data_IF_757831077206
#
_entry.id   IF_757831077206
#
_cell.length_a   1.000
_cell.length_b   1.000
_cell.length_c   1.000
_cell.angle_alpha   90.00
_cell.angle_beta   90.00
_cell.angle_gamma   90.00
#
_symmetry.space_group_name_H-M   'P 1'
#
loop_
_entity.id
_entity.type
_entity.pdbx_description
1 polymer ?
#
# COMPACT_ATOMS: atom_id res chain seq x y z
N UNK A 1 16.26 -24.09 -1.33
CA UNK A 1 16.28 -23.56 -0.20
C UNK A 1 14.69 -23.93 -0.31
N UNK A 2 13.78 -24.16 1.25
CA UNK A 2 12.30 -23.48 1.57
C UNK A 2 11.90 -22.16 1.14
N UNK A 3 10.63 -22.19 0.75
CA UNK A 3 10.17 -21.15 0.66
C UNK A 3 10.51 -19.91 1.81
N UNK A 4 10.72 -18.56 1.67
CA UNK A 4 10.44 -17.22 2.59
C UNK A 4 9.43 -17.33 3.52
N UNK A 5 9.01 -17.76 4.46
CA UNK A 5 8.03 -17.38 5.79
C UNK A 5 7.76 -15.63 5.78
N UNK A 6 6.31 -15.05 5.66
CA UNK A 6 6.26 -14.24 5.67
C UNK A 6 4.62 -13.32 6.81
N UNK A 7 4.76 -12.95 7.67
CA UNK A 7 4.49 -12.03 8.59
C UNK A 7 3.57 -10.81 7.95
N UNK A 8 2.48 -10.61 7.58
CA UNK A 8 2.07 -9.63 7.04
C UNK A 8 0.86 -8.40 8.09
N UNK A 9 1.58 -7.49 8.51
CA UNK A 9 0.87 -6.78 9.13
C UNK A 9 -0.10 -5.92 8.80
N UNK A 10 -1.20 -5.07 8.91
CA UNK A 10 -1.98 -4.30 8.43
C UNK A 10 -2.29 -4.18 7.12
N UNK A 11 -2.40 -5.66 6.87
CA UNK A 11 -2.58 -6.40 5.31
C UNK A 11 -3.38 -6.06 4.57
N UNK A 12 -4.71 -5.34 4.64
CA UNK A 12 -5.56 -4.38 4.31
C UNK A 12 -6.29 -5.75 3.42
N UNK A 13 -6.02 -5.60 2.03
CA UNK A 13 -6.87 -6.46 1.08
C UNK A 13 -5.94 -7.43 0.52
N UNK A 14 -4.68 -7.22 0.60
CA UNK A 14 -3.46 -8.16 0.28
C UNK A 14 -2.58 -7.47 -1.18
N UNK A 15 -2.72 -6.13 -0.89
CA UNK A 15 -1.86 -5.68 -2.45
C UNK A 15 -0.30 -5.62 -2.25
N UNK A 16 0.34 -5.57 -0.82
CA UNK A 16 1.34 -6.12 -0.54
C UNK A 16 1.81 -7.48 -0.62
N UNK A 17 0.77 -8.24 -0.38
CA UNK A 17 0.90 -9.48 -0.27
C UNK A 17 0.87 -10.25 -1.47
N UNK A 18 0.27 -9.92 -2.73
CA UNK A 18 0.08 -10.05 -4.38
C UNK A 18 1.27 -9.45 -4.58
N UNK A 19 1.88 -8.79 -4.50
CA UNK A 19 2.88 -7.84 -5.11
C UNK A 19 4.31 -8.96 -4.57
N UNK A 20 4.09 -9.58 -3.19
CA UNK A 20 5.60 -10.35 -2.32
C UNK A 20 5.60 -11.70 -2.88
N UNK A 21 3.90 -12.24 -2.92
CA UNK A 21 4.08 -13.44 -3.43
C UNK A 21 4.99 -13.59 -5.17
N UNK A 22 4.45 -12.69 -5.82
CA UNK A 22 4.14 -12.36 -7.32
C UNK A 22 3.43 -13.65 -7.64
N UNK A 23 4.04 -14.40 -9.34
CA UNK A 23 3.17 -15.35 -9.85
C UNK A 23 2.42 -14.67 -10.46
N UNK A 24 1.90 -13.37 -10.67
CA UNK A 24 0.52 -12.70 -11.26
C UNK A 24 1.43 -12.29 -12.75
N UNK A 25 -0.28 -11.89 -13.34
CA UNK A 25 0.30 -11.48 -14.69
C UNK A 25 -0.75 -9.81 -14.31
N UNK A 26 -0.15 -9.00 -15.08
CA UNK A 26 -0.72 -7.26 -15.15
C UNK A 26 -0.34 -6.94 -16.36
N UNK A 27 -1.45 -6.08 -16.93
CA UNK A 27 -1.56 -5.70 -18.31
C UNK A 27 -0.45 -6.58 -19.53
N UNK A 28 -0.83 -7.89 -19.52
CA UNK A 28 0.45 -8.54 -20.48
C UNK A 28 1.57 -8.97 -20.17
N UNK A 29 2.08 -8.46 -18.53
CA UNK A 29 3.48 -8.69 -18.38
C UNK A 29 3.49 -9.58 -17.33
N UNK A 30 3.96 -11.03 -16.99
CA UNK A 30 3.97 -11.32 -16.01
C UNK A 30 5.19 -11.34 -15.07
N UNK A 31 4.74 -11.05 -13.58
CA UNK A 31 5.79 -11.14 -12.38
C UNK A 31 5.59 -12.10 -11.88
N UNK A 32 7.10 -13.15 -11.71
CA UNK A 32 7.56 -14.15 -11.41
C UNK A 32 7.01 -14.56 -9.99
N UNK A 33 7.03 -15.45 -9.49
CA UNK A 33 6.87 -16.11 -8.22
C UNK A 33 8.41 -15.73 -7.10
N UNK A 34 7.97 -15.17 -6.47
CA UNK A 34 9.61 -14.93 -5.20
C UNK A 34 9.73 -15.67 -4.40
N UNK A 35 9.20 -17.20 -4.50
CA UNK A 35 9.46 -18.31 -3.76
C UNK A 35 9.46 -17.79 -1.76
N UNK A 36 8.11 -17.44 -2.03
CA UNK A 36 7.33 -16.65 -0.71
C UNK A 36 6.50 -17.34 -0.42
N UNK A 37 6.30 -17.45 1.00
CA UNK A 37 4.72 -17.76 1.63
C UNK A 37 3.99 -17.10 3.10
N UNK A 38 3.02 -16.57 2.77
CA UNK A 38 2.06 -16.01 3.74
C UNK A 38 2.47 -16.72 4.91
N UNK A 39 2.83 -16.53 6.02
CA UNK A 39 1.99 -18.13 7.25
C UNK A 39 1.15 -17.23 8.10
N UNK A 40 0.93 -15.70 7.94
CA UNK A 40 0.30 -15.17 8.78
C UNK A 40 0.42 -13.87 8.08
N UNK A 41 -1.10 -13.72 8.34
CA UNK A 41 -1.95 -11.98 8.18
C UNK A 41 -2.56 -11.38 9.17
N UNK A 42 -2.80 -9.83 9.06
CA UNK A 42 -3.39 -9.66 10.64
C UNK A 42 -3.79 -7.88 9.55
N UNK A 43 -5.52 -7.63 9.61
CA UNK A 43 -5.75 -6.48 9.65
C UNK A 43 -7.11 -6.47 10.48
N UNK A 44 -7.44 -5.22 11.04
CA UNK A 44 -8.36 -5.10 12.10
C UNK A 44 -9.87 -4.82 11.18
N UNK A 45 -9.87 -4.32 9.92
CA UNK A 45 -10.71 -4.06 9.15
C UNK A 45 -11.60 -4.92 8.16
N UNK A 46 -12.54 -5.82 9.09
CA UNK A 46 -13.01 -6.97 8.13
C UNK A 46 -13.67 -6.83 6.97
N UNK A 47 -13.93 -5.71 6.26
CA UNK A 47 -14.21 -5.59 4.88
C UNK A 47 -13.29 -6.23 3.89
N UNK A 48 -12.11 -5.43 4.20
CA UNK A 48 -10.61 -5.43 4.02
C UNK A 48 -9.93 -7.35 4.03
N UNK A 49 -10.17 -7.84 5.49
CA UNK A 49 -9.75 -9.10 5.85
C UNK A 49 -10.82 -10.26 4.69
N UNK A 50 -12.24 -9.93 4.44
CA UNK A 50 -12.82 -10.36 3.54
C UNK A 50 -12.62 -10.51 2.46
N UNK A 51 -12.15 -9.43 1.79
CA UNK A 51 -11.19 -9.57 0.33
C UNK A 51 -10.08 -10.19 0.24
N UNK A 52 -8.97 -9.86 1.39
CA UNK A 52 -8.09 -10.84 1.88
C UNK A 52 -8.41 -12.04 1.48
N UNK A 53 -9.25 -12.90 2.40
CA UNK A 53 -9.58 -14.26 2.64
C UNK A 53 -9.93 -14.96 1.26
N UNK A 54 -10.62 -13.99 0.29
CA UNK A 54 -11.21 -14.89 -1.01
C UNK A 54 -9.80 -14.69 -2.02
N UNK A 55 -9.12 -14.36 -1.41
CA UNK A 55 -7.71 -13.95 -3.01
C UNK A 55 -6.91 -14.99 -2.13
N UNK A 56 -6.83 -15.42 -0.98
CA UNK A 56 -5.38 -15.36 -0.50
C UNK A 56 -5.91 -17.33 0.52
N UNK A 57 -4.86 -18.21 0.57
CA UNK A 57 -5.38 -19.47 1.35
C UNK A 57 -5.49 -19.42 2.65
N UNK A 58 -5.07 -18.30 3.77
CA UNK A 58 -4.91 -17.82 4.58
C UNK A 58 -5.99 -17.07 5.17
N UNK A 59 -6.90 -16.86 6.43
CA UNK A 59 -7.75 -16.26 7.22
C UNK A 59 -6.63 -14.87 7.78
N UNK A 60 -6.91 -14.27 7.67
CA UNK A 60 -6.07 -12.61 8.17
C UNK A 60 -6.92 -12.66 9.79
N UNK A 61 -6.30 -12.91 10.65
CA UNK A 61 -6.82 -12.29 11.94
C UNK A 61 -6.92 -11.30 12.32
N UNK A 62 -8.11 -10.52 12.26
CA UNK A 62 -9.05 -9.78 12.70
C UNK A 62 -8.69 -8.83 14.03
N UNK A 63 -7.79 -9.35 15.04
CA UNK A 63 -7.92 -8.45 16.28
C UNK A 63 -7.26 -7.62 15.87
N UNK A 64 -6.97 -6.52 16.74
CA UNK A 64 -6.29 -5.67 17.17
C UNK A 64 -4.93 -6.54 17.64
N UNK A 65 -4.09 -5.57 16.87
CA UNK A 65 -2.32 -5.99 16.98
C UNK A 65 -2.08 -5.73 17.95
N UNK A 66 -2.60 -5.12 19.04
CA UNK A 66 -2.12 -4.08 20.48
C UNK A 66 -2.72 -6.05 21.55
N UNK A 67 -3.67 -6.56 21.07
CA UNK A 67 -4.15 -7.77 21.48
C UNK A 67 -2.98 -9.19 21.45
N UNK A 68 -2.39 -8.93 20.44
CA UNK A 68 -1.91 -10.31 19.51
C UNK A 68 -0.43 -10.35 20.47
N UNK A 69 -0.19 -11.18 20.73
CA UNK A 69 1.18 -11.74 21.93
C UNK A 69 1.93 -12.22 19.86
N UNK A 70 3.29 -11.63 20.47
CA UNK A 70 4.58 -12.40 19.68
C UNK A 70 4.53 -13.66 19.66
N UNK A 71 4.41 -14.70 20.51
CA UNK A 71 4.67 -15.73 21.13
C UNK A 71 3.22 -16.69 20.41
N UNK A 72 2.47 -15.63 20.07
CA UNK A 72 1.32 -16.49 19.19
C UNK A 72 1.37 -16.07 17.65
N UNK A 73 2.35 -15.80 17.12
CA UNK A 73 2.69 -15.41 15.59
C UNK A 73 3.75 -16.84 15.73
N UNK A 74 3.45 -17.48 14.55
CA UNK A 74 4.33 -18.49 13.76
C UNK A 74 5.86 -17.51 13.24
N UNK A 75 6.98 -18.65 13.17
CA UNK A 75 8.03 -18.20 12.75
C UNK A 75 7.94 -17.74 11.18
N UNK A 76 8.51 -16.76 11.18
CA UNK A 76 9.08 -16.18 9.76
C UNK A 76 10.17 -15.55 10.38
N UNK A 77 10.45 -15.55 8.29
CA UNK A 77 11.60 -14.63 8.33
C UNK A 77 11.74 -13.03 7.35
N UNK A 78 10.10 -12.72 7.02
CA UNK A 78 10.31 -11.45 6.29
C UNK A 78 9.03 -10.84 7.04
N UNK A 79 8.92 -9.68 8.18
CA UNK A 79 7.62 -9.06 8.41
C UNK A 79 7.48 -8.09 7.00
N UNK A 80 6.01 -7.87 6.91
CA UNK A 80 5.57 -6.40 5.84
C UNK A 80 4.71 -5.87 6.76
N UNK A 81 4.60 -4.54 6.64
CA UNK A 81 3.72 -3.92 7.09
C UNK A 81 3.42 -2.19 6.40
N UNK A 82 1.86 -1.67 6.63
CA UNK A 82 2.04 -0.51 5.93
C UNK A 82 1.37 0.33 7.14
N UNK A 83 1.84 0.65 8.25
CA UNK A 83 1.35 1.37 9.32
C UNK A 83 0.85 2.54 8.78
N UNK A 84 -0.53 2.93 9.78
CA UNK A 84 -1.26 4.04 9.54
C UNK A 84 0.00 5.78 9.95
N UNK A 85 -0.45 6.29 9.19
CA UNK A 85 0.67 7.75 9.08
C UNK A 85 -0.22 8.40 10.50
N UNK A 86 -1.31 8.88 10.26
CA UNK A 86 -1.94 9.49 10.90
C UNK A 86 -1.49 9.72 12.64
N UNK A 87 -0.65 9.08 13.32
CA UNK A 87 0.19 8.59 14.48
C UNK A 87 0.79 9.49 14.33
N UNK A 88 1.52 10.02 13.80
CA UNK A 88 2.82 10.83 14.32
C UNK A 88 3.00 12.21 14.63
N UNK A 89 1.70 12.58 14.25
CA UNK A 89 1.59 14.23 14.65
C UNK A 89 2.02 14.51 16.11
N UNK A 90 1.23 13.18 16.90
CA UNK A 90 1.44 13.35 17.98
C UNK A 90 2.50 12.80 18.46
N UNK A 91 3.31 11.94 18.39
CA UNK A 91 4.78 11.34 18.74
C UNK A 91 6.00 11.80 18.89
N UNK A 92 6.23 13.29 17.78
CA UNK A 92 6.92 13.78 18.30
C UNK A 92 7.07 15.15 18.83
N UNK A 93 5.37 15.50 19.43
CA UNK A 93 5.35 16.96 20.42
C UNK A 93 5.83 16.38 21.84
N UNK A 94 5.76 15.37 22.43
CA UNK A 94 6.41 14.84 23.28
C UNK A 94 6.04 13.48 24.21
N UNK A 95 7.74 13.05 23.84
CA UNK A 95 7.74 11.43 24.48
C UNK A 95 7.35 10.75 26.20
N UNK A 96 7.05 11.75 26.99
CA UNK A 96 6.42 11.93 27.84
C UNK A 96 4.80 12.52 28.16
N UNK A 97 4.29 12.86 27.17
CA UNK A 97 2.92 12.51 26.65
C UNK A 97 2.35 11.82 25.94
N UNK A 98 2.54 10.60 26.25
CA UNK A 98 2.17 9.28 25.63
C UNK A 98 0.63 8.94 26.50
N UNK A 99 -0.19 10.33 26.52
CA UNK A 99 -1.12 9.99 27.24
C UNK A 99 -2.66 9.36 26.55
N UNK A 100 -3.01 8.64 26.36
CA UNK A 100 -4.54 8.08 26.19
C UNK A 100 -5.31 8.49 25.26
N UNK A 101 -5.08 9.37 23.74
CA UNK A 101 -5.96 9.87 23.47
C UNK A 101 -5.50 9.70 22.02
N UNK A 102 -5.05 9.14 21.61
CA UNK A 102 -4.82 8.73 19.71
C UNK A 102 -3.98 7.68 19.72
N UNK A 103 -4.77 6.29 20.04
CA UNK A 103 -4.23 4.91 20.03
C UNK A 103 -3.58 4.88 18.50
N UNK A 104 -3.74 5.45 17.43
CA UNK A 104 -3.07 5.35 16.21
C UNK A 104 -1.59 4.96 16.02
N UNK A 105 -1.33 6.27 17.14
CA UNK A 105 0.25 5.97 17.03
C UNK A 105 1.27 5.35 17.18
N UNK A 106 0.58 4.00 18.28
CA UNK A 106 0.81 3.14 18.78
C UNK A 106 1.24 1.74 17.51
N UNK A 107 0.38 2.08 16.31
CA UNK A 107 0.67 0.84 15.95
C UNK A 107 1.89 0.65 14.99
N UNK A 108 2.44 2.08 14.99
CA UNK A 108 4.26 1.47 14.78
C UNK A 108 4.98 0.92 15.73
N UNK A 109 4.73 1.61 16.83
CA UNK A 109 5.53 0.72 17.84
C UNK A 109 5.74 -1.32 17.86
N UNK A 110 3.82 -1.58 17.50
CA UNK A 110 3.80 -2.62 17.65
C UNK A 110 4.54 -3.14 16.78
N UNK A 111 4.66 -3.02 15.76
CA UNK A 111 5.34 -3.43 14.01
C UNK A 111 7.03 -3.57 15.37
N UNK A 112 7.27 -2.45 15.47
CA UNK A 112 8.54 -2.55 16.24
C UNK A 112 8.95 -3.62 17.16
N UNK A 113 7.98 -3.44 18.35
CA UNK A 113 7.57 -4.66 19.19
C UNK A 113 7.65 -6.36 18.59
N UNK A 114 6.88 -6.53 17.71
CA UNK A 114 7.04 -7.83 16.95
C UNK A 114 8.20 -8.02 16.05
N UNK A 115 9.30 -6.82 15.44
CA UNK A 115 10.48 -6.85 15.16
C UNK A 115 11.35 -7.26 16.53
N UNK A 116 11.11 -6.77 17.69
CA UNK A 116 12.14 -7.18 18.28
C UNK A 116 11.82 -8.50 19.26
N UNK A 117 10.99 -8.96 19.41
CA UNK A 117 10.33 -10.37 19.99
C UNK A 117 10.73 -11.43 18.84
N UNK A 118 10.50 -11.09 17.50
CA UNK A 118 10.47 -12.19 17.02
C UNK A 118 11.60 -12.23 15.76
N UNK A 119 12.56 -11.56 15.45
CA UNK A 119 13.66 -11.04 14.92
C UNK A 119 13.71 -11.84 13.70
N UNK A 120 12.78 -11.46 12.36
CA UNK A 120 12.98 -12.37 11.42
C UNK A 120 13.74 -11.43 10.69
N UNK A 121 14.52 -11.86 9.60
CA UNK A 121 15.87 -11.88 8.83
C UNK A 121 16.04 -10.01 8.27
N UNK A 122 14.85 -10.11 7.46
CA UNK A 122 14.36 -8.64 7.36
C UNK A 122 12.93 -8.18 7.39
N UNK A 123 12.75 -6.76 6.97
CA UNK A 123 11.50 -6.32 7.18
C UNK A 123 10.71 -5.64 5.93
N UNK A 124 9.66 -5.10 5.51
CA UNK A 124 9.27 -4.26 4.44
C UNK A 124 8.52 -3.52 5.15
N UNK A 125 8.46 -2.12 5.40
CA UNK A 125 7.60 -1.08 5.84
C UNK A 125 7.06 0.13 4.76
N UNK A 126 6.30 0.00 4.44
CA UNK A 126 5.51 1.22 3.79
C UNK A 126 4.78 2.42 4.30
N UNK A 127 4.69 3.53 3.58
CA UNK A 127 4.06 5.02 4.21
C UNK A 127 3.51 5.62 3.09
N UNK A 128 2.67 6.56 3.08
CA UNK A 128 2.50 7.48 2.64
C UNK A 128 3.92 8.63 2.03
N UNK A 129 4.36 9.54 1.18
CA UNK A 129 5.03 10.75 1.46
C UNK A 129 5.33 11.23 2.51
N UNK A 130 3.99 11.81 3.02
CA UNK A 130 3.87 12.93 3.88
C UNK A 130 4.54 12.34 5.08
N UNK A 131 4.78 11.32 5.28
CA UNK A 131 5.77 10.95 6.34
C UNK A 131 7.09 11.23 6.90
N UNK A 132 7.70 11.64 5.82
CA UNK A 132 8.79 12.46 5.63
C UNK A 132 8.95 14.05 5.96
N UNK A 133 7.58 14.21 5.94
CA UNK A 133 7.31 15.82 6.41
C UNK A 133 6.90 16.43 7.80
N UNK A 134 6.14 14.81 8.21
CA UNK A 134 5.08 15.04 9.28
C UNK A 134 5.63 15.42 10.30
N UNK A 135 5.28 16.46 11.35
CA UNK A 135 5.33 16.84 13.13
C UNK A 135 6.91 17.64 12.48
N UNK A 136 7.06 18.54 11.45
CA UNK A 136 8.26 19.41 11.04
C UNK A 136 9.37 18.43 10.75
N UNK A 137 9.87 17.55 10.09
CA UNK A 137 10.71 16.89 9.76
C UNK A 137 11.03 15.96 10.92
N UNK A 138 10.34 15.85 11.82
CA UNK A 138 10.75 15.40 13.11
C UNK A 138 10.45 13.50 13.50
N UNK A 139 9.53 13.47 13.03
CA UNK A 139 9.32 12.06 12.75
C UNK A 139 9.63 11.08 12.34
N UNK A 140 9.75 11.30 10.70
CA UNK A 140 10.68 10.44 10.12
C UNK A 140 11.90 10.13 11.02
N UNK A 141 13.11 10.41 11.30
CA UNK A 141 14.26 10.05 11.84
C UNK A 141 14.19 9.12 13.24
N UNK A 142 13.21 9.40 13.50
CA UNK A 142 12.69 8.65 14.83
C UNK A 142 12.21 7.20 14.55
N UNK A 143 11.40 7.51 13.65
CA UNK A 143 11.12 5.58 12.56
C UNK A 143 12.22 5.09 12.11
N UNK A 144 13.38 5.87 11.53
CA UNK A 144 14.30 5.13 11.13
C UNK A 144 15.33 4.55 12.72
N UNK A 145 14.91 5.64 13.53
CA UNK A 145 16.04 5.38 14.77
C UNK A 145 15.51 3.62 15.42
N UNK A 146 14.29 3.94 15.97
CA UNK A 146 12.94 2.95 16.28
C UNK A 146 13.89 1.51 15.52
N UNK A 147 13.98 1.16 14.42
CA UNK A 147 13.71 0.38 13.81
C UNK A 147 15.58 -0.46 14.13
N UNK A 148 15.97 0.19 13.78
CA UNK A 148 17.62 0.24 13.88
C UNK A 148 17.62 0.07 15.65
N UNK A 149 16.98 0.50 16.21
CA UNK A 149 16.84 0.15 17.98
C UNK A 149 16.40 -1.53 17.64
N UNK A 150 15.99 -1.60 16.76
CA UNK A 150 15.37 -3.28 16.65
C UNK A 150 15.96 -4.04 16.15
N UNK A 151 17.18 -3.86 15.93
CA UNK A 151 18.20 -4.59 15.91
C UNK A 151 18.28 -4.80 14.00
N UNK A 152 18.17 -3.51 13.23
CA UNK A 152 18.32 -4.01 12.26
C UNK A 152 19.13 -2.69 10.96
N UNK A 153 19.75 -3.07 10.24
CA UNK A 153 20.03 -2.61 9.20
C UNK A 153 19.30 -2.01 8.63
N UNK A 154 19.06 -0.36 8.43
CA UNK A 154 17.85 0.47 7.40
C UNK A 154 18.88 1.25 6.70
N UNK A 155 17.23 0.73 5.54
CA UNK A 155 17.64 1.83 4.85
C UNK A 155 16.42 2.57 4.22
N UNK A 156 15.66 3.52 3.22
CA UNK A 156 15.00 3.62 2.68
C UNK A 156 14.89 4.43 1.29
N UNK A 157 13.53 4.45 0.59
CA UNK A 157 13.72 5.09 -0.69
C UNK A 157 11.82 5.64 -0.95
N UNK A 158 12.08 6.86 -1.17
CA UNK A 158 10.62 7.39 -1.90
C UNK A 158 10.36 7.09 -3.33
N UNK A 159 9.81 6.10 -3.64
CA UNK A 159 9.30 5.60 -4.92
C UNK A 159 7.98 5.62 -5.33
N UNK A 160 7.62 6.21 -7.06
CA UNK A 160 6.18 6.35 -7.44
C UNK A 160 5.93 4.94 -8.43
N UNK A 161 4.42 5.06 -7.99
CA UNK A 161 4.11 3.70 -9.42
C UNK A 161 4.67 3.52 -10.78
N UNK A 162 4.53 4.78 -10.79
CA UNK A 162 4.18 4.93 -12.72
C UNK A 162 5.69 4.77 -13.11
N UNK A 163 6.83 4.48 -12.29
CA UNK A 163 8.25 4.42 -12.44
C UNK A 163 8.29 2.61 -12.59
N UNK A 164 7.02 1.88 -12.11
CA UNK A 164 7.21 0.93 -12.70
C UNK A 164 6.11 0.08 -13.09
N UNK A 165 5.33 1.05 -14.61
CA UNK A 165 4.50 0.87 -15.11
C UNK A 165 2.94 0.69 -15.13
N UNK A 166 2.68 1.13 -13.54
CA UNK A 166 1.61 1.51 -13.33
C UNK A 166 0.66 2.45 -13.49
N UNK A 167 -0.36 2.52 -13.55
CA UNK A 167 -0.94 4.46 -14.53
C UNK A 167 -1.26 5.16 -13.70
N UNK A 168 -0.88 5.39 -12.75
CA UNK A 168 -1.50 5.98 -11.39
C UNK A 168 -0.14 6.66 -11.05
N UNK A 169 0.00 8.12 -10.57
CA UNK A 169 1.07 8.57 -9.71
C UNK A 169 0.90 8.92 -8.37
N UNK A 170 1.72 7.70 -7.48
CA UNK A 170 1.48 6.73 -6.27
C UNK A 170 3.15 7.06 -5.35
N UNK A 171 2.96 8.45 -4.94
CA UNK A 171 4.50 7.72 -4.01
C UNK A 171 4.42 7.21 -2.56
N UNK A 172 5.13 6.90 -2.31
CA UNK A 172 5.18 5.91 -0.95
C UNK A 172 6.79 5.81 -0.83
N UNK A 173 7.22 6.08 1.02
CA UNK A 173 8.14 5.61 1.11
C UNK A 173 7.91 4.26 1.70
N UNK A 174 9.20 3.20 1.52
CA UNK A 174 9.44 2.36 1.95
C UNK A 174 10.93 2.42 2.01
N UNK A 175 10.59 1.52 3.41
CA UNK A 175 11.89 0.96 4.43
C UNK A 175 12.05 -0.23 4.51
N UNK A 176 13.27 -0.78 4.33
CA UNK A 176 13.63 -1.97 4.23
C UNK A 176 14.50 -2.13 5.62
N UNK A 177 14.91 -3.02 6.34
CA UNK A 177 15.81 -3.61 7.08
C UNK A 177 16.24 -4.87 6.97
N UNK A 178 17.36 -5.08 7.06
CA UNK A 178 17.84 -6.31 6.96
C UNK A 178 18.92 -6.51 8.81
N UNK A 179 18.26 -7.50 8.90
CA UNK A 179 18.89 -7.59 10.61
C UNK A 179 20.43 -7.77 10.93
N UNK A 180 21.06 -7.27 11.54
CA UNK A 180 22.38 -6.59 11.64
C UNK A 180 23.24 -7.74 11.88
N UNK A 181 23.21 -9.16 12.35
CA UNK A 181 23.88 -10.05 11.99
C UNK A 181 23.97 -11.09 10.45
N UNK A 182 22.99 -10.56 9.86
CA UNK A 182 23.09 -10.85 8.53
C UNK A 182 23.86 -10.20 7.57
N UNK A 183 23.62 -9.09 7.46
CA UNK A 183 24.00 -8.52 6.42
C UNK A 183 23.98 -6.41 6.88
N UNK A 184 24.74 -5.91 5.69
CA UNK A 184 24.42 -4.61 5.34
C UNK A 184 22.66 -3.95 5.21
N UNK A 185 22.61 -2.70 5.01
CA UNK A 185 21.63 -2.26 4.83
C UNK A 185 21.14 -2.36 3.44
N UNK A 186 20.38 -2.69 2.89
CA UNK A 186 19.75 -2.98 1.32
C UNK A 186 20.01 -1.85 0.70
N UNK A 187 20.32 -2.16 -0.53
CA UNK A 187 20.72 -1.28 -1.41
C UNK A 187 19.40 -1.02 -2.52
N UNK A 188 18.34 0.07 -2.52
CA UNK A 188 17.74 0.57 -3.32
C UNK A 188 17.72 0.44 -4.96
N UNK A 189 19.32 0.37 -5.19
CA UNK A 189 19.61 0.81 -6.45
C UNK A 189 19.16 -0.34 -7.17
N UNK A 190 19.33 -1.80 -6.31
CA UNK A 190 18.80 -3.06 -6.84
C UNK A 190 17.19 -2.92 -7.27
N UNK A 191 16.58 -2.14 -6.96
CA UNK A 191 15.15 -1.95 -7.45
C UNK A 191 15.13 -1.62 -8.74
N UNK A 192 14.53 -2.08 -9.72
CA UNK A 192 14.84 -2.01 -11.41
C UNK A 192 13.07 -1.37 -11.88
N UNK A 193 13.41 0.50 -12.07
CA UNK A 193 12.15 0.87 -12.90
C UNK A 193 12.08 -0.10 -13.97
N UNK A 194 10.88 0.49 -14.66
CA UNK A 194 10.56 -0.07 -16.15
C UNK A 194 10.59 1.30 -17.08
N UNK A 195 11.00 1.22 -18.39
CA UNK A 195 11.27 2.58 -18.86
C UNK A 195 9.91 3.52 -19.73
N UNK A 196 9.00 2.23 -19.30
CA UNK A 196 7.49 2.81 -19.91
C UNK A 196 6.51 3.15 -18.88
N UNK A 197 5.83 4.53 -19.41
CA UNK A 197 4.49 4.82 -18.81
C UNK A 197 3.29 4.08 -19.58
N UNK A 198 2.74 3.63 -18.40
CA UNK A 198 1.11 3.38 -18.74
C UNK A 198 0.14 4.20 -18.89
N UNK A 199 -0.34 4.96 -19.80
CA UNK A 199 -1.79 5.32 -19.43
C UNK A 199 -3.10 5.09 -19.15
N UNK A 200 -3.61 5.63 -18.54
CA UNK A 200 -5.27 5.32 -18.00
C UNK A 200 -5.67 4.56 -18.65
N UNK A 201 -5.93 5.25 -20.45
CA UNK A 201 -6.51 4.51 -21.31
C UNK A 201 -6.66 3.19 -20.91
N UNK A 202 -5.20 2.50 -20.70
CA UNK A 202 -5.41 0.69 -20.88
C UNK A 202 -5.73 0.41 -19.85
N UNK A 203 -6.77 0.68 -18.79
CA UNK A 203 -7.35 0.26 -17.93
C UNK A 203 -8.64 0.78 -17.11
N UNK A 204 -9.51 1.43 -17.69
CA UNK A 204 -10.73 1.90 -18.43
C UNK A 204 -11.64 1.00 -18.67
N UNK A 205 -13.12 0.78 -18.38
CA UNK A 205 -13.60 0.02 -18.93
C UNK A 205 -14.53 0.73 -20.04
N UNK A 206 -14.82 0.09 -21.17
CA UNK A 206 -15.78 0.86 -22.32
C UNK A 206 -17.42 0.93 -22.41
N UNK A 207 -17.23 -0.04 -21.28
CA UNK A 207 -19.29 -0.30 -20.79
C UNK A 207 -19.03 -0.38 -19.85
N UNK A 208 -20.07 0.97 -19.24
CA UNK A 208 -20.25 1.46 -17.24
C UNK A 208 -21.33 1.26 -17.38
N UNK A 209 -21.83 1.06 -16.06
CA UNK A 209 -23.47 0.95 -15.14
C UNK A 209 -23.81 2.59 -15.55
N UNK A 210 -24.84 3.28 -15.40
CA UNK A 210 -25.07 4.14 -15.18
C UNK A 210 -25.09 4.26 -14.29
N UNK A 211 -25.13 3.92 -12.89
CA UNK A 211 -25.14 4.51 -11.89
C UNK A 211 -23.62 5.08 -11.34
N UNK A 212 -22.54 5.03 -12.56
CA UNK A 212 -21.11 5.29 -12.36
C UNK A 212 -21.02 6.70 -12.60
N UNK A 213 -21.73 7.37 -13.76
CA UNK A 213 -21.98 8.72 -14.09
C UNK A 213 -22.61 9.62 -13.47
N UNK A 214 -22.36 11.10 -13.12
CA UNK A 214 -22.87 11.43 -12.05
C UNK A 214 -23.70 12.49 -12.93
N UNK A 215 -24.66 12.93 -12.28
CA UNK A 215 -25.93 14.31 -12.96
C UNK A 215 -25.30 14.83 -13.48
N UNK A 216 -25.95 16.02 -13.97
CA UNK A 216 -26.17 17.38 -14.39
C UNK A 216 -25.29 18.34 -13.23
N UNK A 217 -26.75 18.11 -12.06
CA UNK A 217 -26.41 18.98 -10.83
C UNK A 217 -24.96 18.63 -10.08
N UNK A 218 -24.73 17.58 -10.52
CA UNK A 218 -23.43 17.32 -9.66
C UNK A 218 -22.05 17.61 -10.70
N UNK A 219 -22.09 17.84 -11.88
CA UNK A 219 -20.85 18.06 -12.79
C UNK A 219 -20.81 19.69 -12.84
N UNK A 220 -22.49 20.45 -12.77
CA UNK A 220 -22.43 21.61 -12.71
C UNK A 220 -21.71 22.24 -11.38
N UNK A 221 -21.59 21.44 -10.49
CA UNK A 221 -21.34 21.74 -8.65
C UNK A 221 -19.86 21.35 -8.90
N UNK A 222 -19.37 20.56 -9.70
CA UNK A 222 -17.72 20.56 -9.92
C UNK A 222 -17.08 21.45 -10.70
N UNK A 223 -17.40 21.87 -11.71
CA UNK A 223 -17.31 22.96 -12.80
C UNK A 223 -17.21 24.14 -11.85
N UNK A 224 -18.51 24.77 -10.96
CA UNK A 224 -18.34 25.81 -10.15
C UNK A 224 -16.88 26.04 -9.99
N UNK A 225 -16.78 24.73 -9.19
CA UNK A 225 -15.44 25.07 -8.27
C UNK A 225 -14.42 24.42 -8.80
N UNK A 226 -14.37 24.70 -9.99
CA UNK A 226 -13.05 24.39 -10.70
C UNK A 226 -11.89 25.43 -10.77
N UNK A 227 -12.56 26.34 -10.54
CA UNK A 227 -11.71 27.74 -10.50
C UNK A 227 -10.77 27.81 -9.39
N UNK A 228 -11.17 27.36 -8.11
CA UNK A 228 -10.83 27.56 -7.14
C UNK A 228 -9.67 26.38 -6.50
N UNK A 229 -10.69 24.90 -6.39
CA UNK A 229 -10.07 23.93 -5.77
C UNK A 229 -9.83 22.45 -6.56
N UNK A 230 -10.60 22.34 -7.91
CA UNK A 230 -10.50 21.17 -8.54
C UNK A 230 -9.57 21.20 -9.82
N UNK A 231 -8.78 21.81 -10.22
CA UNK A 231 -7.73 22.14 -11.13
C UNK A 231 -7.16 20.45 -11.38
N UNK A 232 -7.43 19.92 -12.32
CA UNK A 232 -7.43 18.44 -12.82
C UNK A 232 -8.07 17.71 -12.26
N UNK A 233 -9.44 17.61 -11.79
CA UNK A 233 -9.70 17.01 -11.62
C UNK A 233 -10.18 15.47 -12.39
N UNK A 234 -10.37 15.85 -13.42
CA UNK A 234 -11.11 14.98 -15.07
C UNK A 234 -9.45 14.65 -15.35
N UNK A 235 -9.07 13.20 -15.50
CA UNK A 235 -8.45 12.93 -15.89
C UNK A 235 -8.33 12.77 -17.26
N UNK A 236 -6.49 13.21 -17.63
CA UNK A 236 -6.37 12.81 -19.13
C UNK A 236 -6.18 11.41 -19.46
N UNK A 237 -7.16 10.78 -20.19
CA UNK A 237 -6.70 9.44 -20.29
C UNK A 237 -5.30 8.49 -21.06
N UNK A 238 -5.36 9.72 -21.52
CA UNK A 238 -3.60 9.52 -22.25
C UNK A 238 -2.09 9.74 -21.45
N UNK A 239 -2.52 9.75 -19.91
CA UNK A 239 -1.38 9.56 -19.12
C UNK A 239 -1.97 9.06 -17.72
N UNK A 240 -0.77 8.70 -17.21
CA UNK A 240 -1.33 7.87 -16.05
C UNK A 240 -1.72 9.09 -14.92
N UNK A 241 -3.02 8.40 -14.34
CA UNK A 241 -3.86 9.48 -13.38
C UNK A 241 -3.20 10.05 -11.88
N UNK A 242 -3.94 10.45 -11.52
CA UNK A 242 -3.61 10.72 -10.58
C UNK A 242 -4.06 9.99 -8.87
N UNK A 243 -3.26 10.17 -7.53
CA UNK A 243 -3.40 8.70 -6.51
C UNK A 243 -5.25 8.50 -6.01
N UNK A 244 -5.37 7.28 -6.57
CA UNK A 244 -6.73 7.61 -6.44
C UNK A 244 -6.55 6.65 -4.68
N UNK A 245 -7.62 7.16 -3.91
CA UNK A 245 -8.06 7.45 -2.17
C UNK A 245 -9.24 6.09 -1.90
N UNK A 246 -9.19 6.23 -0.37
CA UNK A 246 -10.19 5.14 0.22
C UNK A 246 -11.36 5.78 -0.29
N UNK A 247 -11.89 7.46 -0.49
CA UNK A 247 -12.99 8.32 -0.82
C UNK A 247 -13.69 8.37 -1.93
N UNK A 248 -13.22 7.45 -2.51
CA UNK A 248 -13.65 7.33 -4.27
C UNK A 248 -15.25 7.05 -4.09
N UNK A 249 -16.15 5.93 -3.33
CA UNK A 249 -17.27 5.82 -3.03
C UNK A 249 -18.21 7.09 -3.24
N UNK A 250 -17.20 8.26 -1.98
CA UNK A 250 -17.92 9.04 -1.88
C UNK A 250 -17.37 10.62 -2.91
N UNK A 251 -17.58 10.77 -3.68
CA UNK A 251 -17.44 11.89 -4.77
C UNK A 251 -17.89 13.03 -4.20
N UNK A 252 -17.56 13.65 -3.36
CA UNK A 252 -18.32 15.10 -3.38
C UNK A 252 -17.07 16.19 -4.00
N UNK A 253 -18.08 17.47 -3.81
CA UNK A 253 -18.07 18.58 -4.73
C UNK A 253 -16.27 18.89 -4.01
N UNK A 254 -15.50 18.61 -2.99
CA UNK A 254 -15.07 19.26 -2.37
C UNK A 254 -14.04 18.33 -2.02
N UNK A 255 -14.00 16.66 -2.81
CA UNK A 255 -12.99 15.75 -2.79
C UNK A 255 -11.84 15.86 -3.99
N UNK A 256 -10.69 15.53 -3.31
CA UNK A 256 -9.50 15.78 -4.44
C UNK A 256 -9.89 14.17 -5.05
N UNK A 257 -10.53 13.48 -5.08
CA UNK A 257 -10.17 12.06 -5.78
C UNK A 257 -10.72 12.48 -6.97
N UNK A 258 -10.19 11.67 -8.13
CA UNK A 258 -10.14 11.84 -9.78
C UNK A 258 -11.43 11.26 -9.95
N UNK A 259 -11.39 12.01 -11.36
CA UNK A 259 -12.71 11.93 -11.99
C UNK A 259 -12.88 11.26 -13.38
N UNK A 260 -13.47 10.30 -14.07
CA UNK A 260 -13.24 10.47 -15.77
C UNK A 260 -14.34 10.96 -16.36
N UNK A 261 -13.56 11.86 -17.32
CA UNK A 261 -14.33 12.51 -18.51
C UNK A 261 -14.78 11.48 -19.89
N UNK A 262 -15.37 11.56 -20.07
CA UNK A 262 -15.95 10.13 -21.48
C UNK A 262 -17.08 10.97 -22.22
N UNK A 263 -16.49 11.91 -23.28
CA UNK A 263 -16.73 12.55 -24.51
C UNK A 263 -17.23 13.93 -23.84
N UNK A 264 -19.26 14.20 -23.55
CA UNK A 264 -19.79 15.30 -22.48
C UNK A 264 -19.80 15.20 -21.23
N UNK A 265 -20.19 13.87 -20.61
CA UNK A 265 -20.06 12.75 -19.37
C UNK A 265 -19.17 12.73 -18.58
N UNK A 266 -19.50 12.86 -17.29
CA UNK A 266 -18.42 12.65 -16.44
C UNK A 266 -19.17 11.80 -15.65
N UNK A 267 -17.79 10.95 -15.18
CA UNK A 267 -18.19 9.65 -13.96
C UNK A 267 -17.07 9.12 -13.22
N UNK A 268 -17.46 8.50 -12.06
CA UNK A 268 -16.32 7.50 -11.12
C UNK A 268 -15.69 6.65 -11.91
N UNK A 269 -14.64 6.41 -11.22
CA UNK A 269 -14.07 4.96 -11.72
C UNK A 269 -15.37 3.62 -10.92
N UNK A 270 -15.20 2.81 -11.67
CA UNK A 270 -15.71 1.03 -10.95
C UNK A 270 -14.78 0.94 -10.19
N UNK A 271 -15.02 -0.18 -9.36
CA UNK A 271 -14.25 -0.86 -8.74
C UNK A 271 -13.10 -1.77 -9.17
N UNK A 272 -13.67 -2.52 -10.32
CA UNK A 272 -12.37 -3.21 -11.09
C UNK A 272 -11.84 -1.98 -11.50
N UNK A 273 -11.90 -0.98 -12.10
CA UNK A 273 -10.86 0.00 -12.69
C UNK A 273 -9.93 0.99 -11.40
N UNK A 274 -10.62 0.72 -10.11
CA UNK A 274 -9.46 0.94 -9.21
C UNK A 274 -8.89 0.30 -9.09
N UNK A 275 -8.90 -1.42 -9.16
CA UNK A 275 -8.24 -2.81 -8.49
C UNK A 275 -7.21 -2.60 -10.17
N UNK A 276 -7.21 -2.13 -11.53
CA UNK A 276 -6.59 -1.79 -12.44
C UNK A 276 -5.56 -1.16 -12.24
N UNK A 277 -5.88 0.23 -11.74
CA UNK A 277 -5.10 1.38 -11.24
C UNK A 277 -4.18 1.34 -10.38
N UNK A 278 -4.81 0.14 -9.57
CA UNK A 278 -3.82 -0.16 -8.03
C UNK A 278 -2.77 -1.20 -8.60
N UNK A 279 -2.89 -1.78 -10.09
CA UNK A 279 -1.98 -3.08 -10.73
C UNK A 279 -2.34 -4.18 -10.30
N UNK A 280 -3.54 -4.29 -8.91
CA UNK A 280 -4.14 -5.48 -9.16
C UNK A 280 -4.11 -6.72 -10.26
N UNK A 281 -3.97 -7.93 -10.19
CA UNK A 281 -4.26 -8.87 -11.58
C UNK A 281 -6.26 -8.69 -11.69
N UNK A 282 -6.36 -9.32 -13.02
CA UNK A 282 -7.58 -9.75 -13.46
C UNK A 282 -8.57 -10.80 -12.49
N UNK A 283 -7.68 -12.00 -11.90
CA UNK A 283 -7.96 -12.70 -11.18
C UNK A 283 -8.51 -12.35 -9.61
N UNK A 284 -7.30 -11.03 -9.55
CA UNK A 284 -8.13 -10.45 -7.99
C UNK A 284 -9.80 -10.37 -7.43
N UNK A 285 -10.23 -10.66 -6.94
CA UNK A 285 -11.53 -11.46 -6.51
C UNK A 285 -12.19 -10.25 -5.44
N UNK A 286 -13.20 -8.97 -5.71
CA UNK A 286 -13.44 -8.22 -5.28
C UNK A 286 -14.64 -8.54 -4.77
N UNK A 287 -14.61 -8.75 -3.03
CA UNK A 287 -16.22 -9.20 -2.69
C UNK A 287 -16.69 -7.76 -1.93
N UNK A 288 -17.96 -7.95 -1.19
CA UNK A 288 -18.71 -7.10 -0.56
C UNK A 288 -19.20 -5.66 -1.29
N UNK A 289 -19.76 -5.00 -0.34
CA UNK A 289 -20.44 -3.26 -1.05
C UNK A 289 -19.36 -2.79 -1.99
N UNK A 290 -19.61 -2.23 -2.77
CA UNK A 290 -18.70 -0.87 -3.68
C UNK A 290 -17.89 -0.15 -2.57
N UNK A 291 -18.17 0.58 -1.56
CA UNK A 291 -17.78 1.64 -0.84
C UNK A 291 -16.55 0.64 0.16
N UNK A 292 -17.08 -0.28 0.33
CA UNK A 292 -15.57 -1.49 1.36
C UNK A 292 -14.60 -1.71 0.09
N UNK A 293 -15.22 -2.18 -1.23
CA UNK A 293 -13.85 -2.08 -2.39
C UNK A 293 -12.98 -0.87 -2.46
N UNK A 294 -13.58 0.41 -2.50
CA UNK A 294 -13.08 1.45 -3.07
C UNK A 294 -12.31 1.61 -1.66
N UNK A 295 -12.82 1.43 -0.30
CA UNK A 295 -12.08 1.75 0.63
C UNK A 295 -10.48 0.98 0.94
N UNK A 296 -10.80 -0.70 0.57
CA UNK A 296 -9.77 -1.46 0.58
C UNK A 296 -8.70 -0.81 -0.74
N UNK A 297 -9.14 -0.86 -1.63
CA UNK A 297 -8.71 -0.22 -2.80
C UNK A 297 -7.55 0.77 -2.75
N UNK A 298 -8.10 1.79 -2.14
CA UNK A 298 -7.39 3.05 -2.06
C UNK A 298 -6.64 3.30 -1.34
N UNK A 299 -6.77 2.13 0.08
CA UNK A 299 -5.42 1.96 1.35
C UNK A 299 -4.60 1.05 0.70
N UNK A 300 -4.79 0.09 -0.07
CA UNK A 300 -3.56 -0.48 -1.01
C UNK A 300 -2.52 0.17 -1.73
N UNK A 301 -1.48 -0.78 -1.01
CA UNK A 301 -0.57 -0.45 -2.00
C UNK A 301 -0.42 -1.37 -3.64
N UNK A 302 0.55 -0.70 -4.28
CA UNK A 302 0.26 -1.22 -5.79
C UNK A 302 0.90 -2.79 -6.00
N UNK A 303 0.34 -3.48 -6.12
CA UNK A 303 1.14 -4.93 -6.15
C UNK A 303 2.70 -4.75 -7.40
N UNK A 304 2.34 -4.30 -8.37
CA UNK A 304 3.66 -3.85 -9.45
C UNK A 304 4.34 -3.71 -8.29
N UNK A 305 4.37 -2.13 -8.09
CA UNK A 305 5.56 -1.47 -7.41
C UNK A 305 6.15 -2.01 -6.41
N UNK A 306 5.36 -3.30 -5.39
CA UNK A 306 5.99 -3.48 -4.32
C UNK A 306 6.44 -5.11 -4.65
N UNK A 307 6.18 -5.67 -5.73
CA UNK A 307 6.69 -7.19 -6.19
C UNK A 307 8.35 -6.39 -6.76
N UNK A 308 8.44 -5.38 -7.58
CA UNK A 308 9.79 -4.26 -7.83
C UNK A 308 10.69 -4.31 -6.54
N UNK A 309 10.30 -4.15 -5.25
CA UNK A 309 11.04 -4.11 -4.07
C UNK A 309 11.47 -5.61 -3.43
N UNK A 310 10.40 -6.07 -3.40
CA UNK A 310 10.10 -7.78 -2.88
C UNK A 310 11.29 -8.44 -3.39
N UNK A 311 10.83 -8.52 -4.92
CA UNK A 311 11.60 -9.42 -5.95
C UNK A 311 13.34 -9.16 -5.65
N UNK A 312 13.71 -7.65 -5.43
CA UNK A 312 15.24 -7.16 -5.58
C UNK A 312 15.57 -7.34 -3.99
N UNK A 313 15.00 -7.42 -3.05
CA UNK A 313 15.21 -7.79 -1.55
C UNK A 313 15.59 -9.27 -1.45
N UNK A 314 14.59 -10.02 -1.87
CA UNK A 314 14.41 -11.48 -1.88
C UNK A 314 15.26 -12.09 -2.64
N UNK A 315 16.09 -11.64 -3.85
CA UNK A 315 17.18 -12.06 -4.34
C UNK A 315 18.94 -11.45 -3.47
N UNK A 316 18.44 -10.13 -3.05
CA UNK A 316 19.68 -9.54 -2.36
C UNK A 316 19.76 -10.35 -1.02
N UNK A 317 18.71 -11.13 -0.46
CA UNK A 317 18.87 -12.00 0.67
C UNK A 317 19.82 -13.60 0.40
N UNK A 318 19.30 -14.16 -0.65
CA UNK A 318 19.68 -15.20 -1.09
C UNK A 318 21.67 -15.27 -1.59
N UNK A 319 22.04 -13.98 -1.77
CA UNK A 319 23.14 -14.00 -1.42
C UNK A 319 24.02 -13.62 -0.37
N UNK A 320 23.00 -13.26 0.46
CA UNK A 320 23.67 -12.57 2.11
C UNK A 320 23.41 -14.18 2.73
N UNK A 321 22.27 -15.03 2.95
CA UNK A 321 22.04 -15.89 3.60
C UNK A 321 22.70 -17.77 3.19
N UNK A 322 23.00 -17.81 2.05
CA UNK A 322 23.91 -18.75 1.73
C UNK A 322 25.74 -18.73 2.43
#
# INVERSE_FOLDING_TARGET
MGKLKVASLFCGCGGTDVGLLGGFEYLGKNYDGNNTEIVYANDIDQNACAIYEKNFRIKPDNRDIREVKASELPEFDILTGGFPCQSFSIVAQNPKRLGVKDDRGKLFFEMCRVLREKQPKCFIAENVKGILSANDKKAFPLIIQEFEESGYNVSYKLLNAVDFGVPQKRERVFVVGIRKDIGEAFDFSLVKKTDTSTPLSAVIETDVEEKYYFSQRAVDGMMKKRAVMNKGRAQDISKPCNTVGAHLAKVSLNSTDPVLQIGDRFRRFTPREVARIQSFPETFELVGTESAQYRALGNAIAPVMFWHVADALIKYLATIIN
#
